data_IF_623422302188
#
_entry.id   IF_623422302188
#
_cell.length_a   1.000
_cell.length_b   1.000
_cell.length_c   1.000
_cell.angle_alpha   90.00
_cell.angle_beta   90.00
_cell.angle_gamma   90.00
#
_symmetry.space_group_name_H-M   'P 1'
#
loop_
_entity.id
_entity.type
_entity.pdbx_description
1 polymer ?
#
# COMPACT_ATOMS: atom_id res chain seq x y z
N UNK A 1 22.14 -14.39 -18.84
CA UNK A 1 23.23 -14.72 -19.37
C UNK A 1 24.35 -12.89 -19.51
N UNK A 2 24.32 -11.72 -19.54
CA UNK A 2 24.48 -10.63 -19.81
C UNK A 2 25.05 -10.22 -18.12
N UNK A 3 23.89 -10.20 -17.91
CA UNK A 3 23.87 -10.17 -15.97
C UNK A 3 24.57 -11.08 -14.98
N UNK A 4 24.99 -12.29 -15.68
CA UNK A 4 24.97 -13.70 -14.83
C UNK A 4 26.92 -13.73 -14.60
N UNK A 5 27.30 -14.65 -15.33
CA UNK A 5 28.83 -15.10 -15.22
C UNK A 5 29.41 -14.35 -16.04
N UNK A 6 29.00 -13.52 -17.02
CA UNK A 6 29.90 -12.21 -18.22
C UNK A 6 29.74 -10.83 -17.18
N UNK A 7 28.91 -10.50 -16.21
CA UNK A 7 29.24 -9.33 -15.34
C UNK A 7 30.27 -9.75 -14.41
N UNK A 8 29.89 -10.98 -14.05
CA UNK A 8 31.11 -11.40 -12.73
C UNK A 8 32.46 -11.33 -13.34
N UNK A 9 32.98 -11.67 -14.56
CA UNK A 9 34.18 -11.99 -15.06
C UNK A 9 34.24 -11.17 -15.79
N UNK A 10 33.55 -10.18 -16.29
CA UNK A 10 33.85 -9.05 -17.64
C UNK A 10 32.96 -8.09 -17.41
N UNK A 11 32.51 -7.29 -16.18
CA UNK A 11 31.87 -6.51 -15.81
C UNK A 11 32.16 -5.35 -17.43
N UNK A 12 33.06 -4.75 -17.93
CA UNK A 12 33.58 -3.84 -18.89
C UNK A 12 32.42 -4.15 -20.33
N UNK A 13 32.59 -5.45 -20.68
CA UNK A 13 32.35 -6.24 -21.97
C UNK A 13 30.35 -6.56 -21.54
N UNK A 14 30.41 -7.31 -20.30
CA UNK A 14 28.82 -7.15 -19.55
C UNK A 14 28.18 -6.11 -20.16
N UNK A 15 28.58 -4.14 -19.85
CA UNK A 15 28.00 -3.51 -19.74
C UNK A 15 27.51 -3.00 -21.51
N UNK A 16 28.52 -2.94 -21.71
CA UNK A 16 28.31 -2.65 -23.71
C UNK A 16 27.40 -3.86 -24.14
N UNK A 17 27.38 -4.99 -23.85
CA UNK A 17 26.42 -5.92 -24.33
C UNK A 17 24.87 -5.37 -23.88
N UNK A 18 24.72 -5.12 -22.12
CA UNK A 18 23.42 -4.94 -21.79
C UNK A 18 22.98 -3.02 -22.53
N UNK A 19 23.83 -2.49 -22.81
CA UNK A 19 23.67 -0.81 -23.65
C UNK A 19 22.95 -1.52 -25.32
N UNK A 20 23.83 -2.08 -26.43
CA UNK A 20 23.77 -2.39 -27.20
C UNK A 20 21.91 -3.64 -26.91
N UNK A 21 21.83 -4.49 -26.31
CA UNK A 21 20.40 -4.71 -25.87
C UNK A 21 19.71 -4.33 -25.68
N UNK A 22 19.65 -2.76 -24.74
CA UNK A 22 18.59 -1.97 -24.55
C UNK A 22 18.26 -0.63 -25.79
N UNK A 23 19.70 -0.59 -26.86
CA UNK A 23 19.39 -0.19 -27.79
C UNK A 23 18.37 -0.94 -28.80
N UNK A 24 17.59 -1.81 -28.44
CA UNK A 24 16.90 -2.49 -29.66
C UNK A 24 15.34 -2.64 -29.35
N UNK A 25 15.26 -2.17 -27.94
CA UNK A 25 14.20 -1.64 -27.30
C UNK A 25 13.31 -1.13 -27.83
N UNK A 26 13.52 0.08 -27.95
CA UNK A 26 12.20 1.05 -29.05
C UNK A 26 11.95 0.33 -30.05
N UNK A 27 12.82 -0.51 -31.00
CA UNK A 27 12.44 -1.64 -32.54
C UNK A 27 11.67 -2.60 -31.84
N UNK A 28 12.13 -3.44 -30.92
CA UNK A 28 11.56 -4.47 -30.18
C UNK A 28 10.14 -4.21 -29.88
N UNK A 29 9.76 -3.26 -28.86
CA UNK A 29 8.66 -2.70 -28.18
C UNK A 29 7.15 -2.12 -29.19
N UNK A 30 8.01 -1.77 -30.14
CA UNK A 30 7.08 -1.15 -31.43
C UNK A 30 6.10 -2.13 -32.18
N UNK A 31 7.62 -2.93 -32.10
CA UNK A 31 6.90 -4.15 -33.30
C UNK A 31 6.33 -5.05 -32.95
N UNK A 32 6.00 -5.54 -31.20
CA UNK A 32 5.80 -6.71 -30.35
C UNK A 32 4.43 -6.46 -30.00
N UNK A 33 3.50 -7.19 -29.84
CA UNK A 33 2.12 -7.10 -28.95
C UNK A 33 2.26 -7.84 -28.14
N UNK A 34 2.83 -6.79 -26.99
CA UNK A 34 3.13 -7.81 -25.34
C UNK A 34 1.81 -7.54 -24.56
N UNK A 35 0.93 -8.68 -24.74
CA UNK A 35 -0.32 -8.14 -24.02
C UNK A 35 0.01 -8.78 -22.98
N UNK A 36 0.79 -9.44 -22.44
CA UNK A 36 0.97 -9.85 -20.77
C UNK A 36 2.62 -8.49 -20.56
N UNK A 37 3.03 -7.95 -21.16
CA UNK A 37 4.64 -6.98 -20.28
C UNK A 37 5.62 -7.55 -20.37
N UNK A 38 5.52 -8.91 -20.60
CA UNK A 38 6.76 -9.91 -20.37
C UNK A 38 7.99 -9.36 -21.37
N UNK A 39 7.87 -8.79 -22.13
CA UNK A 39 8.81 -7.99 -23.37
C UNK A 39 9.43 -6.69 -22.62
N UNK A 40 8.45 -5.73 -22.42
CA UNK A 40 9.05 -4.57 -21.74
C UNK A 40 8.82 -5.19 -20.24
N UNK A 41 9.20 -6.05 -19.61
CA UNK A 41 9.53 -6.36 -18.33
C UNK A 41 11.11 -6.68 -18.25
N UNK A 42 11.00 -7.66 -19.73
CA UNK A 42 12.75 -8.43 -19.80
C UNK A 42 13.49 -6.88 -20.17
N UNK A 43 13.18 -5.41 -20.72
CA UNK A 43 14.25 -4.45 -21.19
C UNK A 43 13.81 -3.58 -19.70
N UNK A 44 12.91 -3.90 -18.91
CA UNK A 44 13.15 -3.20 -17.52
C UNK A 44 13.81 -3.66 -16.36
N UNK A 45 13.52 -5.12 -16.68
CA UNK A 45 15.07 -5.83 -15.57
C UNK A 45 16.60 -5.54 -16.69
N UNK A 46 16.56 -5.46 -17.59
CA UNK A 46 18.06 -4.98 -17.96
C UNK A 46 18.53 -3.57 -17.76
N UNK A 47 17.35 -1.94 -18.20
CA UNK A 47 17.84 -0.98 -17.09
C UNK A 47 17.98 -1.06 -15.37
N UNK A 48 17.62 -2.10 -14.70
CA UNK A 48 17.68 -2.43 -13.46
C UNK A 48 19.67 -3.06 -13.61
N UNK A 49 19.74 -4.28 -14.36
CA UNK A 49 21.23 -4.56 -13.99
C UNK A 49 22.14 -3.68 -14.59
N UNK A 50 21.73 -2.67 -15.42
CA UNK A 50 22.90 -1.05 -15.47
C UNK A 50 23.54 -0.81 -14.32
N UNK A 51 23.08 -0.60 -12.86
CA UNK A 51 23.73 0.22 -11.82
C UNK A 51 25.02 -0.76 -11.45
N UNK A 52 24.16 -1.72 -11.25
CA UNK A 52 25.71 -2.71 -10.52
C UNK A 52 26.72 -3.03 -11.31
N UNK A 53 26.05 -3.65 -12.49
CA UNK A 53 27.36 -3.84 -13.58
C UNK A 53 28.17 -2.24 -13.61
N UNK A 54 27.67 -1.55 -14.18
CA UNK A 54 28.04 -0.31 -14.27
C UNK A 54 29.16 0.13 -13.17
N UNK A 55 28.78 0.03 -11.90
CA UNK A 55 29.87 0.12 -10.64
C UNK A 55 30.73 -0.96 -10.40
N UNK A 56 30.28 -2.11 -11.04
CA UNK A 56 31.56 -2.80 -11.10
C UNK A 56 32.72 -2.96 -12.28
N UNK A 57 32.31 -2.50 -13.54
CA UNK A 57 32.91 -2.28 -14.21
C UNK A 57 34.48 -1.09 -14.78
N UNK A 58 33.91 0.03 -13.90
CA UNK A 58 34.65 1.16 -13.46
C UNK A 58 35.55 1.52 -14.84
N UNK A 59 34.64 2.01 -15.30
CA UNK A 59 34.74 2.59 -16.18
C UNK A 59 34.75 4.08 -16.04
N UNK A 60 34.53 5.49 -17.52
CA UNK A 60 34.40 6.49 -17.08
C UNK A 60 33.09 6.74 -16.75
N UNK A 61 32.91 7.63 -15.80
CA UNK A 61 32.02 7.92 -15.14
C UNK A 61 31.13 8.97 -16.15
N UNK A 62 31.86 9.80 -16.58
CA UNK A 62 31.40 11.02 -17.47
C UNK A 62 31.07 10.58 -18.98
N UNK A 63 31.88 9.53 -19.14
CA UNK A 63 31.18 8.65 -20.28
C UNK A 63 29.43 7.71 -20.04
N UNK A 64 29.59 7.42 -18.82
CA UNK A 64 28.58 6.65 -18.48
C UNK A 64 27.23 7.55 -18.28
N UNK A 65 27.87 9.26 -18.01
CA UNK A 65 26.73 9.75 -17.54
C UNK A 65 25.78 9.94 -19.17
N UNK A 66 26.96 10.84 -19.90
CA UNK A 66 26.77 11.09 -21.55
C UNK A 66 25.60 10.19 -21.99
N UNK A 67 26.24 8.53 -21.86
CA UNK A 67 25.37 7.41 -22.43
C UNK A 67 24.02 7.39 -22.10
N UNK A 68 23.61 7.95 -20.89
CA UNK A 68 22.27 7.73 -19.85
C UNK A 68 21.41 9.08 -20.32
N UNK A 69 22.48 10.10 -20.40
CA UNK A 69 21.69 11.04 -20.94
C UNK A 69 21.14 11.28 -22.40
N UNK A 70 21.90 10.22 -23.23
CA UNK A 70 21.25 10.14 -24.75
C UNK A 70 20.67 9.13 -24.35
N UNK A 71 19.87 8.10 -23.81
CA UNK A 71 19.43 7.18 -23.77
C UNK A 71 17.70 7.91 -23.12
N UNK A 72 17.85 8.69 -22.23
CA UNK A 72 16.86 9.53 -21.69
C UNK A 72 16.01 10.59 -22.76
N UNK A 73 17.18 10.90 -23.62
CA UNK A 73 16.46 11.92 -25.04
C UNK A 73 15.78 11.22 -25.70
N UNK A 74 16.53 10.05 -26.48
CA UNK A 74 15.82 9.19 -27.05
C UNK A 74 14.41 8.38 -26.56
N UNK A 75 14.03 8.35 -25.43
CA UNK A 75 13.22 7.41 -25.23
C UNK A 75 12.00 7.88 -25.55
N UNK A 76 10.95 6.91 -26.19
CA UNK A 76 9.61 7.13 -26.29
C UNK A 76 8.93 6.33 -25.73
N UNK A 77 9.36 5.06 -25.46
CA UNK A 77 8.48 4.10 -24.41
C UNK A 77 8.71 3.96 -22.82
N UNK A 78 8.94 5.10 -22.52
CA UNK A 78 9.47 5.57 -21.28
C UNK A 78 10.16 4.27 -20.36
N UNK A 79 11.02 3.65 -20.70
CA UNK A 79 11.79 2.43 -20.05
C UNK A 79 12.54 2.93 -19.38
N UNK A 80 13.56 4.04 -19.51
CA UNK A 80 14.56 4.69 -19.14
C UNK A 80 13.92 5.43 -18.13
N UNK A 81 12.96 5.92 -17.53
CA UNK A 81 12.25 6.89 -16.48
C UNK A 81 13.38 6.89 -15.31
N UNK A 82 13.58 5.42 -14.39
CA UNK A 82 14.49 5.64 -13.28
C UNK A 82 16.17 5.12 -13.63
N UNK A 83 16.36 5.24 -15.01
CA UNK A 83 18.25 4.79 -15.31
C UNK A 83 19.04 5.71 -14.22
N UNK A 84 18.35 7.02 -14.21
CA UNK A 84 19.41 7.63 -13.15
C UNK A 84 19.45 7.45 -12.23
N UNK A 85 18.13 7.25 -11.32
CA UNK A 85 18.17 6.24 -10.36
C UNK A 85 19.18 5.21 -9.77
N UNK A 86 19.28 4.54 -10.70
CA UNK A 86 19.91 2.79 -11.10
C UNK A 86 21.11 3.27 -10.90
N UNK A 87 22.02 4.05 -11.88
CA UNK A 87 23.11 4.29 -12.23
C UNK A 87 23.98 5.35 -11.00
N UNK A 88 23.06 6.15 -10.50
CA UNK A 88 23.44 7.30 -9.53
C UNK A 88 24.31 6.64 -8.72
N UNK A 89 24.74 5.43 -8.32
CA UNK A 89 26.23 4.76 -7.37
C UNK A 89 26.78 4.29 -7.67
N UNK A 90 27.21 4.04 -9.47
CA UNK A 90 28.17 4.06 -10.08
C UNK A 90 29.16 5.64 -10.50
N UNK A 91 28.34 6.48 -10.25
CA UNK A 91 28.95 7.84 -11.13
C UNK A 91 29.45 8.13 -9.75
N UNK A 92 30.91 8.92 -10.00
CA UNK A 92 31.31 9.89 -9.33
C UNK A 92 31.34 11.40 -9.18
N UNK A 93 31.69 12.27 -8.43
CA UNK A 93 31.58 13.57 -8.62
C UNK A 93 31.33 14.45 -9.99
N UNK A 94 32.48 14.07 -10.86
CA UNK A 94 32.89 14.40 -12.11
C UNK A 94 31.15 13.66 -13.16
N UNK A 95 31.18 12.91 -12.87
CA UNK A 95 29.49 12.21 -13.60
C UNK A 95 28.66 13.11 -13.66
N UNK A 96 28.40 12.73 -12.19
CA UNK A 96 26.85 13.57 -11.63
C UNK A 96 26.83 14.96 -12.10
N UNK A 97 28.48 15.73 -12.07
CA UNK A 97 28.34 17.13 -12.44
C UNK A 97 27.90 17.14 -14.26
N UNK A 98 29.15 16.01 -14.78
CA UNK A 98 28.56 16.26 -16.33
C UNK A 98 26.98 16.00 -16.45
N UNK A 99 26.55 14.85 -15.81
CA UNK A 99 25.29 14.48 -16.18
C UNK A 99 23.93 15.97 -15.75
N UNK A 100 24.40 16.26 -14.93
CA UNK A 100 23.66 17.48 -14.10
C UNK A 100 23.54 18.45 -15.52
N UNK A 101 24.72 19.34 -16.17
CA UNK A 101 24.94 19.89 -16.89
C UNK A 101 23.94 19.99 -18.08
N UNK A 102 24.03 18.19 -18.70
CA UNK A 102 23.55 17.89 -20.17
C UNK A 102 22.13 17.96 -19.64
N UNK A 103 21.21 17.86 -18.31
CA UNK A 103 19.96 18.03 -17.94
C UNK A 103 19.20 19.40 -17.69
N UNK A 104 19.63 20.30 -16.93
CA UNK A 104 19.52 21.95 -17.54
C UNK A 104 19.72 22.39 -18.70
N UNK A 105 20.50 21.76 -19.29
CA UNK A 105 20.71 22.52 -20.77
C UNK A 105 19.92 21.73 -21.50
N UNK A 106 19.44 20.60 -21.55
CA UNK A 106 18.11 19.61 -22.11
C UNK A 106 16.90 20.42 -21.56
N UNK A 107 16.66 20.61 -20.21
CA UNK A 107 15.34 21.23 -19.73
C UNK A 107 15.22 23.33 -19.91
N UNK A 108 16.35 23.57 -20.08
CA UNK A 108 16.01 25.06 -20.45
C UNK A 108 16.09 25.29 -22.15
N UNK A 109 16.13 24.39 -23.18
CA UNK A 109 15.58 24.53 -24.51
C UNK A 109 14.07 23.68 -24.46
N UNK A 110 13.61 23.52 -23.61
CA UNK A 110 12.35 22.64 -23.71
C UNK A 110 11.45 23.14 -22.92
N UNK A 111 9.91 23.89 -23.17
CA UNK A 111 9.26 24.58 -22.81
C UNK A 111 8.29 23.12 -21.95
N UNK A 112 8.02 22.26 -22.24
CA UNK A 112 8.02 21.21 -20.86
C UNK A 112 8.83 19.74 -21.58
N UNK A 113 9.54 19.29 -20.61
CA UNK A 113 10.43 18.57 -20.42
C UNK A 113 9.78 17.01 -20.53
N UNK A 114 10.50 16.21 -21.08
CA UNK A 114 10.07 14.71 -21.31
C UNK A 114 9.92 13.90 -19.78
N UNK A 115 8.76 13.21 -19.42
CA UNK A 115 9.06 12.75 -18.12
C UNK A 115 10.64 11.95 -17.20
N UNK A 116 11.03 11.46 -18.66
CA UNK A 116 12.34 10.68 -18.03
C UNK A 116 13.23 11.62 -17.75
N UNK A 117 13.36 12.84 -18.48
CA UNK A 117 14.12 14.05 -18.27
C UNK A 117 14.28 14.59 -16.81
N UNK A 118 12.62 14.84 -16.48
CA UNK A 118 12.35 15.20 -14.87
C UNK A 118 12.94 14.48 -14.14
N UNK A 119 12.36 13.31 -14.01
CA UNK A 119 12.84 12.28 -12.89
C UNK A 119 13.95 11.95 -13.03
N UNK A 120 15.43 12.02 -14.22
CA UNK A 120 16.13 12.71 -13.42
C UNK A 120 16.92 13.26 -13.41
N UNK A 121 16.84 14.73 -13.09
CA UNK A 121 16.32 15.47 -12.56
C UNK A 121 16.31 15.70 -11.30
N UNK A 122 14.94 15.14 -10.79
CA UNK A 122 14.63 15.02 -9.63
C UNK A 122 15.58 13.65 -8.46
N UNK A 123 15.84 12.82 -9.65
CA UNK A 123 16.99 11.22 -9.14
C UNK A 123 17.98 12.10 -8.68
N UNK A 124 18.93 13.59 -9.30
CA UNK A 124 20.04 13.97 -9.17
C UNK A 124 19.89 14.83 -7.38
N UNK A 125 18.56 15.41 -7.38
CA UNK A 125 18.04 16.39 -6.35
C UNK A 125 18.36 15.70 -5.40
N UNK A 126 17.76 13.92 -4.83
CA UNK A 126 17.24 13.24 -4.23
C UNK A 126 18.80 13.39 -3.94
N UNK A 127 19.45 12.59 -4.84
CA UNK A 127 20.48 12.18 -4.32
C UNK A 127 21.75 13.21 -3.12
N UNK A 128 21.66 14.38 -3.58
CA UNK A 128 22.21 15.96 -3.66
C UNK A 128 21.41 16.48 -2.12
N UNK A 129 20.48 15.83 -1.54
CA UNK A 129 19.77 16.81 -0.59
C UNK A 129 19.03 17.79 -1.07
N UNK A 130 19.39 18.38 -2.46
CA UNK A 130 18.55 19.38 -3.07
C UNK A 130 17.14 19.77 -3.08
N UNK A 131 16.31 19.80 -1.82
CA UNK A 131 14.93 19.91 -1.94
C UNK A 131 14.01 20.55 -2.60
N UNK A 132 14.81 22.12 -2.66
CA UNK A 132 14.02 23.12 -3.63
C UNK A 132 14.30 23.19 -5.06
N UNK A 133 15.21 22.21 -5.29
CA UNK A 133 16.06 21.43 -6.91
C UNK A 133 14.48 20.64 -7.18
N UNK A 134 14.46 19.19 -6.25
CA UNK A 134 13.18 19.00 -6.28
C UNK A 134 12.00 19.32 -6.64
N UNK A 135 11.27 20.20 -5.48
CA UNK A 135 10.29 21.04 -5.43
C UNK A 135 10.32 22.37 -7.27
N UNK A 136 11.31 22.84 -7.42
CA UNK A 136 10.99 23.55 -8.34
C UNK A 136 11.00 22.23 -9.96
N UNK A 137 10.37 20.82 -9.87
CA UNK A 137 10.29 20.03 -11.01
C UNK A 137 8.41 20.01 -10.88
N UNK A 138 7.79 20.60 -10.04
CA UNK A 138 6.66 20.16 -9.58
C UNK A 138 6.20 21.13 -9.96
N UNK A 139 4.66 21.17 -10.87
CA UNK A 139 4.05 22.49 -10.84
C UNK A 139 3.27 22.57 -9.67
N UNK A 140 2.72 23.85 -9.55
CA UNK A 140 1.79 24.20 -8.80
C UNK A 140 0.29 23.34 -8.73
N UNK A 141 -0.21 22.53 -9.56
CA UNK A 141 -1.29 22.39 -9.89
C UNK A 141 -0.81 20.35 -9.17
N UNK A 142 0.30 20.18 -9.92
CA UNK A 142 0.89 18.83 -9.13
C UNK A 142 1.08 18.79 -8.01
N UNK A 143 1.63 19.71 -7.12
CA UNK A 143 1.97 20.43 -5.34
C UNK A 143 0.62 19.99 -4.91
N UNK A 144 -0.82 19.74 -5.31
CA UNK A 144 -2.30 20.07 -4.63
C UNK A 144 -2.70 18.63 -5.19
N UNK A 145 -1.71 17.53 -5.52
CA UNK A 145 -2.07 16.62 -5.18
C UNK A 145 -1.36 15.64 -4.09
N UNK A 146 -1.97 14.65 -3.10
CA UNK A 146 -2.12 14.38 -1.63
C UNK A 146 -0.68 13.41 -1.74
N UNK A 147 -0.47 12.44 -3.02
CA UNK A 147 0.97 11.92 -3.35
C UNK A 147 1.98 12.61 -3.23
N UNK A 148 1.79 13.76 -4.41
CA UNK A 148 3.56 14.72 -4.37
C UNK A 148 3.49 15.32 -3.15
N UNK A 149 2.48 15.85 -2.61
CA UNK A 149 2.79 16.50 -1.29
C UNK A 149 3.14 15.47 -0.31
N UNK A 150 2.83 14.55 0.22
CA UNK A 150 3.76 13.50 0.62
C UNK A 150 5.23 13.53 0.10
N UNK A 151 5.46 13.34 -1.12
CA UNK A 151 6.90 13.68 -1.37
C UNK A 151 7.65 14.49 -1.37
N UNK A 152 7.12 15.85 -1.34
CA UNK A 152 7.28 17.14 -1.16
C UNK A 152 7.39 17.14 0.20
N UNK A 153 6.93 16.62 1.32
CA UNK A 153 6.99 16.94 3.08
C UNK A 153 7.65 15.79 3.12
N UNK A 154 7.85 14.95 2.92
CA UNK A 154 9.13 13.66 3.44
C UNK A 154 10.26 14.16 3.47
N UNK A 155 10.45 14.69 1.83
CA UNK A 155 11.69 15.35 1.67
C UNK A 155 12.52 16.83 2.36
N UNK A 156 11.16 17.24 2.89
CA UNK A 156 11.38 18.65 3.63
C UNK A 156 11.62 18.73 4.99
N UNK A 157 11.23 17.05 5.37
CA UNK A 157 11.26 16.67 6.91
C UNK A 157 12.50 16.18 6.90
N UNK A 158 12.86 15.59 6.41
CA UNK A 158 14.45 14.67 6.14
C UNK A 158 15.13 15.94 6.08
N UNK A 159 14.93 17.05 5.36
CA UNK A 159 15.87 18.20 5.71
C UNK A 159 15.88 19.45 6.93
N UNK A 160 15.14 18.45 7.90
CA UNK A 160 15.11 19.31 9.07
C UNK A 160 13.95 20.77 8.65
N UNK A 161 13.17 20.80 7.67
CA UNK A 161 12.07 21.92 7.10
C UNK A 161 10.80 21.56 7.38
N UNK A 162 10.56 21.01 8.43
CA UNK A 162 8.97 20.24 9.06
C UNK A 162 8.18 21.41 9.24
N UNK A 163 8.57 22.52 9.57
CA UNK A 163 7.25 23.70 8.95
C UNK A 163 6.62 23.85 7.87
N UNK A 164 7.73 23.73 6.67
CA UNK A 164 7.74 24.14 5.32
C UNK A 164 6.47 22.43 5.10
N UNK A 165 7.02 21.21 5.68
CA UNK A 165 6.39 20.32 5.18
C UNK A 165 5.04 20.10 5.40
N UNK A 166 4.97 20.65 6.62
CA UNK A 166 3.42 21.12 7.15
C UNK A 166 2.37 21.61 5.93
N UNK A 167 3.08 22.74 5.83
CA UNK A 167 2.37 23.86 5.12
C UNK A 167 2.23 22.98 3.49
N UNK A 168 3.27 22.33 3.25
CA UNK A 168 2.87 21.36 1.92
C UNK A 168 1.92 20.58 1.87
N UNK A 169 1.69 19.57 2.87
CA UNK A 169 0.81 18.70 3.24
C UNK A 169 -0.44 19.01 3.70
N UNK A 170 -0.41 20.37 4.07
CA UNK A 170 -2.09 21.38 4.56
C UNK A 170 -2.58 21.56 3.16
N UNK A 171 -1.60 21.75 1.84
CA UNK A 171 -1.87 22.77 0.64
C UNK A 171 -2.30 21.13 -0.30
N UNK A 172 -1.82 20.21 0.05
CA UNK A 172 -2.34 18.71 -0.76
C UNK A 172 -3.12 18.22 -0.18
N UNK A 173 -3.84 18.25 0.86
CA UNK A 173 -4.78 17.48 1.90
C UNK A 173 -5.80 16.59 1.45
N UNK A 174 -5.99 15.62 1.40
CA UNK A 174 -6.89 14.98 1.08
C UNK A 174 -8.11 15.04 1.77
N UNK A 175 -9.29 15.03 1.01
CA UNK A 175 -10.59 15.46 1.31
C UNK A 175 -11.20 14.95 2.54
N UNK A 176 -10.61 13.51 3.05
CA UNK A 176 -11.20 13.05 4.60
C UNK A 176 -10.42 13.58 5.36
N UNK A 177 -9.02 14.63 5.19
CA UNK A 177 -8.54 15.09 5.87
C UNK A 177 -8.59 16.73 6.00
N UNK A 178 -8.41 16.77 4.65
CA UNK A 178 -9.57 18.02 4.93
C UNK A 178 -10.56 18.42 5.55
N UNK A 179 -11.33 17.64 5.75
CA UNK A 179 -12.65 17.64 6.78
C UNK A 179 -12.52 17.34 8.26
N UNK A 180 -10.72 16.82 8.84
CA UNK A 180 -10.33 17.26 9.93
C UNK A 180 -10.41 18.58 10.30
N UNK A 181 -9.33 19.00 9.02
CA UNK A 181 -8.64 20.12 9.42
C UNK A 181 -9.80 21.70 9.22
N UNK A 182 -10.93 21.81 8.46
CA UNK A 182 -11.74 22.47 8.37
C UNK A 182 -12.96 21.65 7.51
N UNK A 183 -14.53 22.06 8.35
CA UNK A 183 -15.60 21.47 8.15
C UNK A 183 -15.70 21.67 6.38
N UNK A 184 -15.76 20.68 5.22
CA UNK A 184 -16.69 20.40 3.88
C UNK A 184 -15.96 20.48 2.85
N UNK A 185 -15.65 18.75 2.21
CA UNK A 185 -16.01 18.26 0.65
C UNK A 185 -14.94 18.14 -0.36
N UNK A 186 -14.54 18.12 -0.97
CA UNK A 186 -14.45 16.31 -1.64
C UNK A 186 -13.70 16.29 -2.66
N UNK A 187 -12.96 15.34 -2.48
CA UNK A 187 -11.63 14.73 -3.24
C UNK A 187 -11.72 13.49 -2.41
N UNK A 188 -11.94 11.99 -3.78
CA UNK A 188 -11.32 10.70 -3.24
C UNK A 188 -9.89 10.73 -3.67
N UNK A 189 -8.81 10.71 -2.76
CA UNK A 189 -8.03 10.23 -2.46
C UNK A 189 -7.93 8.77 -2.65
N UNK A 190 -6.96 8.03 -3.17
CA UNK A 190 -7.17 6.10 -3.05
C UNK A 190 -6.56 5.95 -1.98
N UNK A 191 -6.22 5.13 -2.02
CA UNK A 191 -5.99 4.09 -0.69
C UNK A 191 -4.24 4.26 -0.30
N UNK A 192 -3.20 4.37 -1.80
CA UNK A 192 -2.31 4.31 -1.36
C UNK A 192 -1.63 5.85 -1.42
N UNK A 193 -2.44 6.71 -2.21
CA UNK A 193 -1.98 8.24 -1.47
C UNK A 193 -2.42 8.63 -0.62
N UNK A 194 -3.80 8.18 0.17
CA UNK A 194 -4.46 8.90 1.58
C UNK A 194 -2.90 8.28 2.78
N UNK A 195 -2.71 6.56 2.80
CA UNK A 195 -1.43 6.37 3.74
C UNK A 195 -0.68 6.80 3.14
N UNK A 196 0.50 7.44 2.31
CA UNK A 196 1.39 7.69 1.91
C UNK A 196 1.58 9.50 2.15
N UNK A 197 0.25 10.26 2.16
CA UNK A 197 0.35 11.44 3.01
C UNK A 197 0.03 11.55 4.22
N UNK A 198 -0.82 10.56 4.70
CA UNK A 198 -0.76 10.36 6.23
C UNK A 198 0.54 9.92 6.72
N UNK A 199 1.11 9.59 6.39
CA UNK A 199 2.35 8.77 7.16
C UNK A 199 3.35 10.10 7.08
N UNK A 200 3.42 10.99 5.83
CA UNK A 200 4.44 12.12 5.92
C UNK A 200 3.96 13.41 6.86
N UNK A 201 2.84 13.87 7.11
CA UNK A 201 1.67 14.37 8.07
C UNK A 201 2.10 14.16 9.27
N UNK A 202 2.07 12.61 9.95
CA UNK A 202 2.47 12.22 11.30
C UNK A 202 3.89 12.28 11.05
N UNK A 203 4.90 12.30 10.55
CA UNK A 203 6.08 12.84 10.53
C UNK A 203 6.64 13.70 10.50
N UNK A 204 6.04 14.68 10.03
CA UNK A 204 6.06 16.36 9.54
C UNK A 204 5.89 16.97 11.37
N UNK A 205 4.76 16.31 11.58
CA UNK A 205 4.07 16.62 13.38
C UNK A 205 5.32 16.41 13.96
N UNK A 206 5.98 14.77 14.00
CA UNK A 206 6.52 15.08 14.83
C UNK A 206 8.14 15.73 14.99
N UNK A 207 8.58 15.58 13.54
CA UNK A 207 9.86 16.71 13.60
C UNK A 207 9.33 18.08 13.68
N UNK A 208 8.46 18.58 13.90
CA UNK A 208 8.22 19.84 14.26
C UNK A 208 8.11 19.55 16.02
N UNK A 209 8.01 18.63 16.57
CA UNK A 209 8.21 19.02 18.15
C UNK A 209 6.25 18.59 18.54
N UNK A 210 5.41 18.60 17.58
CA UNK A 210 4.01 18.68 17.71
C UNK A 210 3.41 16.97 18.20
N UNK A 211 3.84 16.47 19.03
CA UNK A 211 3.42 15.50 19.69
C UNK A 211 1.98 14.90 19.50
N UNK A 212 1.72 15.65 20.64
CA UNK A 212 0.14 15.26 20.74
C UNK A 212 -0.98 15.70 19.58
N UNK A 213 -0.09 16.47 18.83
CA UNK A 213 -1.43 16.31 17.33
C UNK A 213 -0.88 14.99 16.25
N UNK A 214 0.04 14.46 16.67
CA UNK A 214 0.64 13.02 16.06
C UNK A 214 -0.39 11.92 16.84
N UNK A 215 -0.56 11.91 17.61
CA UNK A 215 -0.84 11.20 18.18
C UNK A 215 -2.64 11.36 18.07
N UNK A 216 -3.53 12.65 18.24
CA UNK A 216 -4.49 13.08 17.92
C UNK A 216 -5.08 12.58 16.56
N UNK A 217 -4.26 12.67 15.52
CA UNK A 217 -4.43 11.74 14.12
C UNK A 217 -4.26 10.29 13.99
N UNK A 218 -3.20 9.80 14.52
CA UNK A 218 -3.67 8.51 14.77
C UNK A 218 -5.09 7.82 15.52
N UNK A 219 -5.29 8.23 16.57
CA UNK A 219 -6.31 8.19 16.68
C UNK A 219 -8.05 8.54 16.26
N UNK A 220 -7.94 9.62 15.42
CA UNK A 220 -8.69 10.05 14.34
C UNK A 220 -8.89 8.99 13.40
N UNK A 221 -7.34 8.81 12.86
CA UNK A 221 -7.59 7.58 11.69
C UNK A 221 -7.97 6.15 12.06
N UNK A 222 -7.87 5.88 13.47
CA UNK A 222 -8.13 4.32 13.80
C UNK A 222 -9.64 5.15 13.74
N UNK A 223 -10.13 5.51 14.74
CA UNK A 223 -11.89 6.37 14.87
C UNK A 223 -12.81 5.57 13.31
N UNK A 224 -12.02 6.42 12.18
CA UNK A 224 -13.03 6.52 11.19
C UNK A 224 -12.46 5.55 10.33
N UNK A 225 -11.59 4.30 10.41
CA UNK A 225 -11.11 3.87 9.10
C UNK A 225 -10.64 2.04 10.22
N UNK A 226 -10.89 2.06 11.43
CA UNK A 226 -10.55 1.18 12.23
C UNK A 226 -9.32 0.46 11.49
N UNK A 227 -7.97 1.44 11.67
CA UNK A 227 -7.13 0.95 11.67
C UNK A 227 -5.96 0.57 12.57
N UNK A 228 -5.77 -0.58 12.06
CA UNK A 228 -4.97 -1.64 13.36
C UNK A 228 -3.34 -1.22 13.55
N UNK A 229 -2.87 -0.67 12.22
CA UNK A 229 -1.60 -0.45 12.14
C UNK A 229 -1.32 0.90 12.98
N UNK A 230 -2.44 1.73 12.80
CA UNK A 230 -2.24 3.39 13.60
C UNK A 230 -2.86 3.40 14.88
N UNK A 231 -3.73 2.33 15.26
CA UNK A 231 -3.91 1.66 16.92
C UNK A 231 -2.54 1.65 17.11
N UNK A 232 -2.02 0.31 16.89
CA UNK A 232 -0.15 -0.05 17.42
C UNK A 232 0.31 1.62 17.74
N UNK A 233 0.63 2.47 15.99
CA UNK A 233 1.73 3.12 16.46
C UNK A 233 0.99 4.47 17.41
N UNK A 234 -0.25 4.57 17.71
CA UNK A 234 -0.47 5.06 18.60
C UNK A 234 -0.40 4.69 19.78
N UNK A 235 -0.59 3.38 20.92
CA UNK A 235 -0.46 2.47 21.78
C UNK A 235 1.41 2.78 22.39
N UNK A 236 2.08 1.89 21.24
CA UNK A 236 3.30 2.53 21.26
C UNK A 236 4.19 3.78 21.90
N UNK A 237 3.58 4.69 21.65
CA UNK A 237 4.11 5.77 22.14
C UNK A 237 3.18 6.28 23.64
N UNK A 238 2.61 5.74 23.43
CA UNK A 238 2.07 5.99 25.34
C UNK A 238 2.81 5.40 26.54
N UNK A 239 2.90 6.34 27.49
CA UNK A 239 3.40 5.82 28.88
C UNK A 239 3.27 4.03 29.36
N UNK A 240 4.01 3.60 29.64
CA UNK A 240 3.55 2.31 30.33
C UNK A 240 2.02 2.18 30.80
N UNK A 241 0.99 1.11 31.07
CA UNK A 241 0.13 1.19 32.03
C UNK A 241 -0.98 2.24 31.03
N UNK A 242 -0.75 3.41 30.51
CA UNK A 242 -1.56 3.94 29.52
C UNK A 242 -2.21 3.56 28.42
N UNK A 243 -1.15 2.59 27.82
CA UNK A 243 -1.76 1.87 26.62
C UNK A 243 -2.62 0.52 26.67
N UNK A 244 -2.70 0.14 27.99
CA UNK A 244 -3.86 -0.75 28.27
C UNK A 244 -4.89 -0.34 28.56
N UNK A 245 -4.91 0.70 28.98
CA UNK A 245 -6.16 1.31 29.34
C UNK A 245 -7.29 2.18 27.81
N UNK A 246 -5.44 2.41 27.20
CA UNK A 246 -5.75 2.99 26.15
C UNK A 246 -6.09 1.93 24.71
N UNK A 247 -5.95 0.82 25.19
CA UNK A 247 -6.71 -0.50 24.25
C UNK A 247 -7.49 -1.22 24.17
N UNK A 248 -8.26 -1.06 25.77
CA UNK A 248 -9.65 -1.24 26.46
C UNK A 248 -10.55 -0.37 25.67
N UNK A 249 -10.17 1.23 25.63
CA UNK A 249 -10.92 2.23 24.98
C UNK A 249 -11.60 1.64 23.70
N UNK A 250 -10.13 1.12 23.45
CA UNK A 250 -10.12 1.01 21.09
C UNK A 250 -11.04 -0.57 21.15
N UNK A 251 -10.71 -1.21 22.11
CA UNK A 251 -11.58 -2.59 22.04
C UNK A 251 -13.34 -2.17 21.48
N UNK A 252 -13.44 -1.66 23.59
CA UNK A 252 -15.00 -1.01 23.09
C UNK A 252 -15.54 0.06 21.90
N UNK A 253 -14.81 1.00 22.15
CA UNK A 253 -14.97 1.45 20.14
C UNK A 253 -15.20 0.46 19.29
N UNK A 254 -14.31 -0.59 19.07
CA UNK A 254 -14.54 -1.31 17.93
C UNK A 254 -15.84 -2.04 18.03
N UNK A 255 -16.44 -2.60 18.98
CA UNK A 255 -17.12 -3.24 19.31
C UNK A 255 -18.56 -2.84 19.15
N UNK A 256 -18.89 -1.51 19.05
CA UNK A 256 -20.29 -0.42 18.99
C UNK A 256 -19.79 0.01 17.68
N UNK A 257 -18.77 -0.20 16.56
CA UNK A 257 -18.54 0.28 15.46
C UNK A 257 -19.84 -0.03 14.75
N UNK A 258 -20.12 1.23 13.90
CA UNK A 258 -21.27 0.87 13.04
C UNK A 258 -21.52 -0.32 12.21
N UNK A 259 -19.85 -0.68 11.39
CA UNK A 259 -20.01 -1.59 10.15
C UNK A 259 -19.52 -3.03 11.42
N UNK A 260 -20.60 -3.95 11.00
CA UNK A 260 -20.50 -4.93 11.77
C UNK A 260 -19.52 -6.09 10.30
N UNK A 261 -19.15 -6.11 9.68
CA UNK A 261 -17.91 -6.80 9.29
C UNK A 261 -16.63 -6.09 9.02
N UNK A 262 -16.90 -4.67 9.16
CA UNK A 262 -15.39 -4.12 9.24
C UNK A 262 -14.90 -4.02 10.94
N UNK A 263 -15.51 -3.79 12.00
CA UNK A 263 -15.18 -4.24 13.22
C UNK A 263 -14.82 -5.72 13.67
N UNK A 264 -15.42 -7.21 13.04
CA UNK A 264 -15.08 -8.18 12.92
C UNK A 264 -13.89 -8.55 12.22
N UNK A 265 -13.45 -8.09 10.78
CA UNK A 265 -11.96 -8.68 10.42
C UNK A 265 -11.19 -7.35 10.74
N UNK A 266 -11.67 -6.53 12.04
CA UNK A 266 -10.46 -5.74 12.99
C UNK A 266 -10.13 -7.03 13.87
N UNK A 267 -10.95 -7.18 14.80
CA UNK A 267 -10.94 -8.06 15.77
C UNK A 267 -9.92 -9.76 15.55
N UNK A 268 -10.47 -9.68 14.04
CA UNK A 268 -9.58 -10.71 13.67
C UNK A 268 -8.30 -10.80 13.01
N UNK A 269 -7.81 -9.62 12.67
CA UNK A 269 -6.57 -9.25 13.10
C UNK A 269 -5.61 -8.43 13.68
N UNK A 270 -6.49 -8.76 14.72
CA UNK A 270 -5.93 -8.40 16.47
C UNK A 270 -6.47 -9.31 17.13
N UNK A 271 -5.10 -9.50 17.74
CA UNK A 271 -4.95 -10.75 18.74
C UNK A 271 -6.24 -10.95 20.02
N UNK A 272 -7.04 -10.77 19.68
CA UNK A 272 -8.50 -10.89 20.20
C UNK A 272 -9.28 -11.49 20.07
N UNK A 273 -9.03 -12.94 19.57
CA UNK A 273 -10.18 -13.39 18.99
C UNK A 273 -11.23 -13.71 20.04
N UNK A 274 -11.25 -13.53 21.02
CA UNK A 274 -12.90 -13.67 22.46
C UNK A 274 -13.63 -12.49 21.88
N UNK A 275 -12.79 -11.21 21.66
CA UNK A 275 -13.87 -9.88 21.35
C UNK A 275 -14.33 -10.51 19.91
N UNK A 276 -13.97 -11.20 18.92
CA UNK A 276 -14.29 -11.48 17.56
C UNK A 276 -16.05 -12.30 17.91
N UNK A 277 -15.92 -13.40 19.09
CA UNK A 277 -16.35 -14.09 19.68
C UNK A 277 -17.97 -13.27 20.11
N UNK A 278 -17.61 -12.20 21.32
CA UNK A 278 -18.13 -11.45 22.03
C UNK A 278 -18.75 -10.76 20.69
N UNK A 279 -18.61 -9.87 19.96
CA UNK A 279 -19.25 -9.20 18.32
C UNK A 279 -19.80 -9.93 17.93
N UNK A 280 -19.85 -11.30 17.65
CA UNK A 280 -20.78 -12.44 16.73
C UNK A 280 -21.53 -12.55 17.62
N UNK A 281 -22.14 -13.01 19.00
CA UNK A 281 -22.70 -13.27 19.74
C UNK A 281 -23.78 -12.05 19.70
N UNK A 282 -23.03 -10.78 20.47
CA UNK A 282 -23.86 -9.87 20.70
C UNK A 282 -24.57 -8.98 19.17
N UNK A 283 -23.96 -8.98 18.04
CA UNK A 283 -24.78 -8.52 16.76
C UNK A 283 -25.32 -10.00 15.95
N UNK A 284 -25.78 -11.35 16.25
CA UNK A 284 -25.69 -12.22 15.27
C UNK A 284 -26.47 -12.24 14.28
N UNK A 285 -27.58 -10.80 14.40
CA UNK A 285 -28.79 -10.34 13.43
C UNK A 285 -27.80 -9.49 12.49
N UNK A 286 -26.93 -9.40 12.56
CA UNK A 286 -26.28 -8.37 11.34
C UNK A 286 -25.10 -9.03 10.53
N UNK A 287 -24.98 -10.17 10.53
CA UNK A 287 -24.52 -11.06 10.27
C UNK A 287 -24.65 -11.52 8.57
N UNK A 288 -24.44 -10.50 7.31
CA UNK A 288 -24.39 -10.74 6.20
C UNK A 288 -23.77 -11.86 5.66
N UNK A 289 -24.03 -12.99 5.51
CA UNK A 289 -23.58 -14.03 4.95
C UNK A 289 -23.35 -14.10 3.49
N UNK A 290 -23.40 -13.02 2.87
CA UNK A 290 -23.01 -12.40 1.31
C UNK A 290 -21.57 -12.75 1.33
N UNK A 291 -20.56 -12.02 2.03
CA UNK A 291 -19.43 -11.84 1.95
C UNK A 291 -18.60 -13.12 2.88
N UNK A 292 -19.11 -14.35 2.04
CA UNK A 292 -18.67 -15.51 2.73
C UNK A 292 -17.03 -15.86 2.57
N UNK A 293 -16.31 -15.02 1.64
CA UNK A 293 -15.12 -15.15 2.05
C UNK A 293 -14.43 -15.06 3.03
N UNK A 294 -14.65 -13.51 3.53
CA UNK A 294 -13.96 -13.10 4.38
C UNK A 294 -14.92 -13.54 5.93
N UNK A 295 -15.95 -14.41 6.11
CA UNK A 295 -16.77 -15.21 7.22
C UNK A 295 -16.47 -16.51 7.27
N UNK A 296 -16.10 -17.31 6.44
CA UNK A 296 -15.29 -18.67 6.35
C UNK A 296 -13.90 -18.49 7.25
N UNK A 297 -13.22 -17.83 6.73
CA UNK A 297 -12.06 -17.07 7.40
C UNK A 297 -12.14 -16.73 8.80
N UNK A 298 -13.33 -15.98 9.32
CA UNK A 298 -13.87 -15.61 10.58
C UNK A 298 -13.96 -16.97 11.06
N UNK A 299 -14.96 -17.96 11.03
CA UNK A 299 -15.88 -18.92 11.39
C UNK A 299 -14.66 -20.17 12.13
N UNK A 300 -13.25 -20.39 10.90
CA UNK A 300 -12.37 -21.25 11.22
C UNK A 300 -11.38 -20.76 12.20
N UNK A 301 -11.15 -19.17 12.41
CA UNK A 301 -10.09 -18.65 13.64
C UNK A 301 -11.27 -18.46 14.64
N UNK A 302 -12.34 -18.68 14.42
CA UNK A 302 -13.37 -19.16 15.98
C UNK A 302 -13.39 -20.80 16.60
N UNK A 303 -14.04 -21.40 15.59
CA UNK A 303 -14.15 -22.67 15.66
C UNK A 303 -13.32 -23.54 17.45
N UNK A 304 -11.84 -23.46 17.54
CA UNK A 304 -11.43 -23.87 17.87
C UNK A 304 -11.54 -23.75 19.74
N UNK A 305 -12.44 -22.79 19.80
CA UNK A 305 -12.24 -21.56 20.91
C UNK A 305 -13.67 -21.24 21.70
N UNK A 306 -14.05 -21.07 20.27
CA UNK A 306 -15.72 -20.01 20.95
C UNK A 306 -16.70 -20.76 19.38
N UNK A 307 -17.08 -22.27 19.35
CA UNK A 307 -17.22 -23.19 18.98
C UNK A 307 -18.63 -22.61 18.38
N UNK A 308 -20.03 -21.43 19.59
CA UNK A 308 -21.31 -21.24 19.69
C UNK A 308 -20.92 -19.96 18.72
N UNK A 309 -20.23 -19.34 18.67
CA UNK A 309 -20.02 -18.14 17.67
C UNK A 309 -19.23 -18.43 16.18
N UNK A 310 -18.74 -19.21 15.83
CA UNK A 310 -18.35 -19.91 14.70
C UNK A 310 -19.65 -20.42 14.14
N UNK A 311 -20.69 -21.25 14.82
CA UNK A 311 -21.37 -21.75 14.76
C UNK A 311 -22.45 -20.71 13.97
N UNK A 312 -22.51 -19.29 13.98
CA UNK A 312 -23.61 -18.35 13.92
C UNK A 312 -22.91 -18.17 12.65
N UNK A 313 -21.82 -17.73 12.44
CA UNK A 313 -21.38 -17.57 11.61
C UNK A 313 -21.85 -18.19 10.38
N UNK A 314 -21.23 -19.67 10.11
CA UNK A 314 -21.87 -20.34 8.86
C UNK A 314 -23.33 -20.36 8.89
N UNK A 315 -24.03 -20.52 10.04
CA UNK A 315 -25.30 -20.47 9.94
C UNK A 315 -25.64 -19.14 8.90
N UNK A 316 -25.43 -18.33 8.95
CA UNK A 316 -25.86 -16.94 8.43
C UNK A 316 -25.28 -17.26 6.94
N UNK A 317 -24.28 -17.58 6.13
CA UNK A 317 -23.58 -18.17 5.11
C UNK A 317 -24.64 -18.86 4.34
N UNK A 318 -24.67 -20.10 5.37
CA UNK A 318 -26.11 -21.16 4.98
C UNK A 318 -27.11 -20.84 4.77
N UNK A 319 -27.73 -19.56 5.77
CA UNK A 319 -28.96 -19.05 5.46
C UNK A 319 -29.59 -18.21 4.11
N UNK A 320 -28.06 -17.36 4.45
CA UNK A 320 -27.95 -16.16 3.04
C UNK A 320 -28.04 -17.55 1.84
N UNK A 321 -27.18 -18.50 1.43
CA UNK A 321 -27.33 -18.84 0.54
C UNK A 321 -28.67 -20.07 -0.10
N UNK A 322 -29.19 -19.99 0.89
CA UNK A 322 -30.85 -20.89 0.67
C UNK A 322 -31.84 -20.05 0.40
N UNK A 323 -31.74 -18.93 1.18
CA UNK A 323 -32.79 -17.55 1.02
C UNK A 323 -32.57 -16.95 -0.52
N UNK A 324 -31.40 -16.86 -0.95
CA UNK A 324 -31.35 -16.16 -2.24
C UNK A 324 -31.00 -17.32 -3.27
N UNK A 325 -30.94 -18.47 -3.31
CA UNK A 325 -30.88 -19.67 -4.06
C UNK A 325 -29.08 -19.62 -5.08
N UNK A 326 -28.43 -19.47 -4.13
CA UNK A 326 -26.86 -19.00 -4.21
C UNK A 326 -26.81 -20.39 -4.99
N UNK A 327 -26.76 -20.77 -5.92
CA UNK A 327 -26.35 -22.32 -7.07
C UNK A 327 -24.89 -22.39 -6.86
N UNK A 328 -24.13 -21.67 -7.03
CA UNK A 328 -22.91 -20.84 -7.09
C UNK A 328 -21.73 -21.45 -5.73
N UNK A 329 -22.94 -21.80 -4.77
CA UNK A 329 -22.56 -21.66 -3.12
C UNK A 329 -23.42 -22.92 -2.65
N UNK A 330 -23.81 -24.07 -3.46
CA UNK A 330 -24.46 -24.71 -2.60
C UNK A 330 -23.21 -26.23 -2.08
N UNK A 331 -22.69 -26.37 -2.74
CA UNK A 331 -21.07 -26.93 -2.07
C UNK A 331 -20.35 -26.94 -0.86
N UNK A 332 -20.74 -25.82 -0.80
CA UNK A 332 -19.81 -24.70 0.31
C UNK A 332 -20.99 -24.62 1.06
N UNK A 333 -22.26 -24.32 0.97
CA UNK A 333 -23.18 -24.91 1.94
C UNK A 333 -23.35 -26.18 2.31
N UNK A 334 -23.23 -27.09 1.58
CA UNK A 334 -22.95 -28.52 1.96
C UNK A 334 -21.92 -28.74 3.33
N UNK A 335 -21.01 -28.38 2.84
CA UNK A 335 -19.53 -28.27 3.70
C UNK A 335 -20.06 -27.93 5.49
N UNK A 336 -20.55 -26.37 5.48
CA UNK A 336 -20.55 -25.32 6.11
C UNK A 336 -21.90 -26.48 7.18
N UNK A 337 -22.85 -27.11 6.74
CA UNK A 337 -23.38 -27.66 7.48
C UNK A 337 -22.63 -28.80 8.21
N UNK A 338 -21.48 -29.82 7.51
CA UNK A 338 -20.76 -30.98 8.01
C UNK A 338 -19.63 -30.16 9.32
N UNK A 339 -19.27 -28.85 8.74
CA UNK A 339 -18.65 -28.07 9.92
C UNK A 339 -19.58 -28.00 10.97
N UNK A 340 -20.64 -27.20 11.18
CA UNK A 340 -21.37 -27.18 12.17
C UNK A 340 -22.01 -28.48 12.76
N UNK A 341 -21.90 -29.64 12.14
CA UNK A 341 -22.68 -30.87 12.81
C UNK A 341 -21.21 -31.64 14.00
N UNK A 342 -19.90 -30.76 13.55
CA UNK A 342 -18.62 -31.54 14.26
C UNK A 342 -18.72 -30.38 15.56
N UNK A 343 -18.82 -29.12 14.79
CA UNK A 343 -18.81 -27.84 15.93
C UNK A 343 -19.92 -28.26 17.28
N UNK A 344 -21.18 -28.74 16.72
CA UNK A 344 -22.34 -29.32 17.96
C UNK A 344 -22.21 -29.88 19.37
N UNK A 345 -21.22 -30.71 18.96
CA UNK A 345 -20.85 -31.19 20.50
C UNK A 345 -20.66 -30.44 21.27
N UNK A 346 -19.70 -29.80 20.80
CA UNK A 346 -18.37 -28.47 21.92
C UNK A 346 -18.99 -27.55 22.07
N UNK A 347 -20.48 -27.37 21.80
CA UNK A 347 -21.05 -26.04 22.39
C UNK A 347 -21.45 -26.59 23.55
N UNK A 348 -21.60 -26.24 24.58
CA UNK A 348 -22.15 -26.37 25.85
C UNK A 348 -23.58 -25.63 26.49
N UNK A 349 -23.36 -24.48 25.77
CA UNK A 349 -25.13 -24.05 26.14
C UNK A 349 -25.08 -23.07 25.24
N UNK A 350 -26.24 -22.99 24.35
CA UNK A 350 -26.54 -22.24 23.37
C UNK A 350 -27.06 -21.13 23.76
N UNK A 351 -27.70 -20.71 24.96
CA UNK A 351 -28.52 -19.42 25.27
C UNK A 351 -29.68 -18.64 24.75
N UNK A 352 -29.80 -17.70 24.51
CA UNK A 352 -30.90 -17.70 23.35
C UNK A 352 -30.90 -17.80 22.01
N UNK A 353 -29.77 -18.38 21.24
CA UNK A 353 -29.79 -18.79 20.29
C UNK A 353 -30.27 -20.39 19.71
N UNK A 354 -31.15 -20.20 18.74
CA UNK A 354 -31.64 -21.48 18.12
C UNK A 354 -30.52 -23.02 18.40
N UNK A 355 -30.76 -24.09 18.58
CA UNK A 355 -30.25 -25.22 18.81
C UNK A 355 -29.82 -25.73 17.67
N UNK A 356 -28.94 -26.29 17.34
CA UNK A 356 -28.66 -26.99 16.13
C UNK A 356 -28.88 -28.35 15.50
N UNK A 357 -29.50 -28.27 16.37
CA UNK A 357 -31.12 -29.30 15.90
C UNK A 357 -32.28 -28.65 15.54
N UNK A 358 -32.54 -28.09 16.14
CA UNK A 358 -33.59 -26.74 15.60
C UNK A 358 -33.24 -25.99 14.20
N UNK A 359 -31.94 -25.46 13.93
CA UNK A 359 -31.30 -24.60 12.84
C UNK A 359 -31.56 -26.01 11.77
N UNK A 360 -31.27 -27.03 11.80
CA UNK A 360 -30.98 -28.50 10.66
C UNK A 360 -32.44 -28.36 10.51
N UNK A 361 -33.46 -28.37 11.31
CA UNK A 361 -34.80 -29.18 10.99
C UNK A 361 -34.94 -27.89 9.87
N UNK A 362 -35.21 -26.51 10.79
CA UNK A 362 -35.67 -25.51 9.86
C UNK A 362 -35.02 -25.37 8.35
N UNK A 363 -33.59 -25.59 8.31
CA UNK A 363 -33.21 -25.35 7.03
C UNK A 363 -33.40 -26.61 6.14
N UNK A 364 -33.55 -27.75 6.56
CA UNK A 364 -33.71 -28.90 5.69
C UNK A 364 -35.47 -29.22 5.71
N UNK A 365 -35.97 -28.06 6.32
CA UNK A 365 -37.33 -28.09 5.34
C UNK A 365 -37.89 -26.78 4.67
N UNK A 366 -37.22 -26.61 4.23
CA UNK A 366 -37.08 -25.34 3.17
C UNK A 366 -37.01 -25.68 2.05
N UNK A 367 -38.57 -25.14 0.90
CA UNK A 367 -38.97 -26.09 0.32
C UNK A 367 -38.20 -25.06 -1.24
N UNK A 368 -37.24 -26.08 -1.43
CA UNK A 368 -36.05 -26.23 -2.80
C UNK A 368 -35.29 -26.85 -2.84
N UNK A 369 -35.14 -28.41 -1.97
CA UNK A 369 -34.33 -29.40 -2.29
C UNK A 369 -35.02 -29.83 -3.70
#
# INVERSE_FOLDING_TARGET
MISGKMAAQKPALALEFLWRFLDMAEGVLRLTKDEKGEVEAGFLGAVEDLGPIAAAAKGSTTALAERAFQALETDEDEIFVRLVEIILPALDAEGIARLRQLLEAAIARRGRPKPALRAAVQALADAQGDVDGFIATITASEALQPWTGAQIASRLTAAGRATEALAALKRSAPPAFADLARSQARVVASAPSLKAWEDAYLDALEANGQADAAQAVRWTAFEQRLSADRLRAYLKRLPDFDDVVAEDKAMAFVAAFKSFPAALRFFLAWPTVSQAAALVLARSDEIDGDDYEGLEAAALALEGRHPLAASLVYRAMIARTLRFNRRDRFADAERWIADLATLAPQIAEFGDFETHSDFVGRVGHSPQA
#
